data_IF_689391731695
#
_entry.id   IF_689391731695
#
_cell.length_a   1.000
_cell.length_b   1.000
_cell.length_c   1.000
_cell.angle_alpha   90.00
_cell.angle_beta   90.00
_cell.angle_gamma   90.00
#
_symmetry.space_group_name_H-M   'P 1'
#
loop_
_entity.id
_entity.type
_entity.pdbx_description
1 polymer ?
#
# COMPACT_ATOMS: atom_id res chain seq x y z
N UNK A 1 -2.35 0.40 13.03
CA UNK A 1 -2.72 -0.73 12.69
C UNK A 1 -3.97 -1.57 12.84
N UNK A 2 -4.40 -1.33 14.20
CA UNK A 2 -5.18 -2.36 14.51
C UNK A 2 -6.86 -1.50 14.53
N UNK A 3 -6.47 -0.49 14.26
CA UNK A 3 -8.47 0.69 14.09
C UNK A 3 -8.86 1.18 12.44
N UNK A 4 -7.76 0.59 11.74
CA UNK A 4 -8.47 1.27 10.62
C UNK A 4 -9.76 0.47 10.04
N UNK A 5 -10.97 0.92 8.99
CA UNK A 5 -11.65 -0.14 9.11
C UNK A 5 -11.45 -1.14 8.04
N UNK A 6 -11.05 -1.14 6.73
CA UNK A 6 -9.63 -2.05 6.49
C UNK A 6 -9.49 -3.42 6.94
N UNK A 7 -8.67 -3.35 7.97
CA UNK A 7 -8.21 -3.97 8.68
C UNK A 7 -9.52 -5.03 9.82
N UNK A 8 -10.29 -4.59 10.08
CA UNK A 8 -11.91 -4.91 10.61
C UNK A 8 -13.11 -5.35 9.48
N UNK A 9 -12.81 -5.03 8.69
CA UNK A 9 -13.64 -5.12 7.20
C UNK A 9 -13.36 -6.72 6.60
N UNK A 10 -11.76 -6.77 6.31
CA UNK A 10 -11.17 -7.48 5.72
C UNK A 10 -10.26 -8.37 6.87
N UNK A 11 -11.04 -8.79 7.65
CA UNK A 11 -10.30 -9.35 8.74
C UNK A 11 -9.75 -10.72 8.14
N UNK A 12 -10.71 -11.63 7.86
CA UNK A 12 -10.53 -12.49 7.53
C UNK A 12 -11.30 -12.54 6.00
N UNK A 13 -11.31 -14.05 5.32
CA UNK A 13 -11.75 -14.90 3.93
C UNK A 13 -10.42 -14.18 3.07
N UNK A 14 -9.69 -13.27 3.06
CA UNK A 14 -9.05 -12.98 1.88
C UNK A 14 -7.62 -12.85 1.59
N UNK A 15 -7.54 -14.04 1.60
CA UNK A 15 -6.10 -14.38 1.75
C UNK A 15 -5.03 -13.90 2.79
N UNK A 16 -4.74 -12.68 2.15
CA UNK A 16 -4.01 -12.14 3.64
C UNK A 16 -4.97 -11.49 4.53
N UNK A 17 -5.17 -11.84 5.83
CA UNK A 17 -5.91 -11.66 6.92
C UNK A 17 -4.98 -10.55 7.79
N UNK A 18 -6.19 -10.27 8.95
CA UNK A 18 -5.54 -9.72 10.35
C UNK A 18 -4.58 -10.61 10.89
N UNK A 19 -5.01 -11.88 11.19
CA UNK A 19 -3.76 -12.69 11.86
C UNK A 19 -2.55 -12.78 10.90
N UNK A 20 -2.68 -12.92 9.58
CA UNK A 20 -1.58 -12.82 9.23
C UNK A 20 -0.54 -12.21 9.16
N UNK A 21 -0.83 -10.51 9.43
CA UNK A 21 -0.70 -9.60 9.41
C UNK A 21 0.12 -9.24 10.74
N UNK A 22 -0.20 -9.88 11.55
CA UNK A 22 0.20 -9.69 13.05
C UNK A 22 1.11 -10.65 13.37
N UNK A 23 1.18 -12.11 12.84
CA UNK A 23 2.20 -12.89 12.78
C UNK A 23 3.61 -12.40 11.74
N UNK A 24 3.51 -11.96 10.97
CA UNK A 24 4.42 -11.16 9.99
C UNK A 24 5.11 -10.20 10.92
N UNK A 25 3.80 -9.43 11.67
CA UNK A 25 4.48 -8.13 12.05
C UNK A 25 5.46 -8.63 13.43
N UNK A 26 4.97 -9.54 14.45
CA UNK A 26 5.67 -9.85 15.70
C UNK A 26 6.87 -10.54 15.17
N UNK A 27 7.07 -11.27 14.33
CA UNK A 27 8.28 -11.81 13.88
C UNK A 27 9.14 -10.91 13.19
N UNK A 28 8.81 -10.18 12.62
CA UNK A 28 9.55 -9.44 11.75
C UNK A 28 10.13 -7.87 13.02
N UNK A 29 9.36 -7.44 14.10
CA UNK A 29 9.36 -6.14 14.76
C UNK A 29 8.49 -6.51 16.06
N UNK A 30 8.64 -7.15 16.94
CA UNK A 30 8.31 -7.98 17.75
C UNK A 30 8.38 -6.67 18.79
N UNK A 31 7.25 -6.42 19.95
CA UNK A 31 7.12 -5.47 20.87
C UNK A 31 7.00 -4.17 20.43
N UNK A 32 8.26 -3.21 20.78
CA UNK A 32 7.46 -2.00 19.74
C UNK A 32 8.37 -1.32 19.17
N UNK A 33 9.13 -2.28 18.37
CA UNK A 33 10.12 -2.25 17.06
C UNK A 33 8.83 -1.86 16.35
N UNK A 34 7.84 -2.30 15.89
CA UNK A 34 6.75 -1.35 14.50
C UNK A 34 6.61 -0.13 15.09
N UNK A 35 6.94 0.42 15.77
CA UNK A 35 6.75 2.32 16.07
C UNK A 35 7.99 3.11 15.68
N UNK A 36 9.10 1.85 15.06
CA UNK A 36 10.32 2.13 14.67
C UNK A 36 9.71 2.81 12.98
N UNK A 37 10.35 4.01 12.56
CA UNK A 37 10.01 4.64 10.96
C UNK A 37 10.50 3.50 9.93
N UNK A 38 12.01 3.17 10.64
CA UNK A 38 12.15 1.83 9.37
C UNK A 38 10.99 0.72 9.12
N UNK A 39 10.09 0.70 10.21
CA UNK A 39 9.28 0.08 10.07
C UNK A 39 7.71 0.06 9.21
N UNK A 40 7.65 1.35 10.02
CA UNK A 40 5.84 1.69 9.95
C UNK A 40 6.60 3.44 9.34
N UNK A 41 6.48 3.97 7.90
CA UNK A 41 7.30 4.66 7.57
C UNK A 41 5.78 5.56 7.80
N UNK A 42 4.40 5.12 7.72
CA UNK A 42 3.62 6.67 7.95
C UNK A 42 4.17 7.46 9.42
N UNK A 43 4.95 7.06 10.57
CA UNK A 43 5.53 7.79 11.57
C UNK A 43 7.14 8.57 11.04
N UNK A 44 7.57 8.71 9.96
CA UNK A 44 8.17 9.77 10.19
C UNK A 44 7.66 11.11 9.69
N UNK A 45 8.56 12.04 10.23
CA UNK A 45 8.01 13.23 10.74
C UNK A 45 7.75 14.32 9.44
N UNK A 46 8.96 14.15 8.74
CA UNK A 46 8.90 14.84 7.32
C UNK A 46 8.88 13.60 6.33
N UNK A 47 8.45 14.03 5.24
CA UNK A 47 8.56 13.60 4.00
C UNK A 47 8.81 14.20 3.14
N UNK A 48 9.29 15.30 2.70
CA UNK A 48 9.93 16.21 1.96
C UNK A 48 10.65 15.35 1.23
N UNK A 49 11.25 15.96 0.04
CA UNK A 49 12.45 15.44 -1.04
C UNK A 49 12.35 14.03 -1.36
N UNK A 50 11.48 13.68 -0.99
CA UNK A 50 11.15 12.13 -1.20
C UNK A 50 10.47 11.59 -2.75
N UNK A 51 10.97 10.39 -3.26
CA UNK A 51 10.94 10.12 -5.02
C UNK A 51 9.28 10.11 -5.31
N UNK A 52 8.63 10.63 -6.16
CA UNK A 52 7.58 10.27 -6.66
C UNK A 52 7.08 8.80 -6.63
N UNK A 53 5.83 8.51 -5.97
CA UNK A 53 5.42 7.30 -6.03
C UNK A 53 4.27 6.76 -6.13
N UNK A 54 4.23 5.45 -6.55
CA UNK A 54 2.98 4.66 -7.39
C UNK A 54 2.49 4.17 -5.97
N UNK A 55 1.17 3.95 -5.43
CA UNK A 55 0.36 3.84 -4.44
C UNK A 55 -0.55 2.63 -5.06
N UNK A 56 -0.76 1.31 -5.03
CA UNK A 56 -1.53 0.42 -5.27
C UNK A 56 -2.51 -0.08 -3.76
N UNK A 57 -3.68 -0.01 -4.03
CA UNK A 57 -4.27 -0.48 -2.87
C UNK A 57 -5.51 -1.49 -3.57
N UNK A 58 -6.08 -2.78 -3.08
CA UNK A 58 -7.06 -3.70 -2.91
C UNK A 58 -8.14 -3.45 -2.23
N UNK A 59 -9.12 -3.76 -2.56
CA UNK A 59 -10.54 -3.37 -1.80
C UNK A 59 -10.83 -4.11 -0.80
N UNK A 60 -10.42 -5.82 -0.64
CA UNK A 60 -10.16 -6.52 -0.16
C UNK A 60 -9.10 -7.22 0.61
N UNK A 61 -8.80 -5.53 1.19
CA UNK A 61 -7.12 -6.17 2.05
C UNK A 61 -6.96 -5.27 3.31
N UNK A 62 -6.73 -6.02 3.81
CA UNK A 62 -6.42 -5.50 5.44
C UNK A 62 -5.63 -4.32 5.55
N UNK A 63 -4.73 -4.48 4.92
CA UNK A 63 -3.37 -2.62 4.54
C UNK A 63 -4.20 -1.54 3.68
N UNK A 64 -5.28 -2.05 3.31
CA UNK A 64 -5.92 -0.70 2.15
C UNK A 64 -5.96 0.34 2.82
N UNK A 65 -6.20 0.77 4.34
CA UNK A 65 -6.45 2.22 4.46
C UNK A 65 -5.30 2.40 4.90
N UNK A 66 -4.06 2.06 5.33
CA UNK A 66 -2.73 2.01 5.37
C UNK A 66 -1.96 2.75 4.34
N UNK A 67 -1.91 2.08 2.65
CA UNK A 67 -1.83 2.51 2.34
C UNK A 67 -2.28 4.06 1.41
N UNK A 68 -3.80 3.91 1.80
CA UNK A 68 -4.38 5.52 1.69
C UNK A 68 -3.91 6.90 2.29
N UNK A 69 -3.63 6.17 3.68
CA UNK A 69 -2.73 7.04 4.55
C UNK A 69 -1.86 7.99 4.02
N UNK A 70 -0.78 6.95 3.49
CA UNK A 70 0.53 7.49 3.27
C UNK A 70 0.62 7.90 2.06
N UNK A 71 -0.26 7.53 1.38
CA UNK A 71 -0.26 8.30 -0.10
C UNK A 71 -1.01 10.05 -0.03
N UNK A 72 -1.98 9.96 0.98
CA UNK A 72 -2.55 11.43 1.34
C UNK A 72 -1.14 11.79 2.36
N UNK A 73 -0.42 11.16 2.94
CA UNK A 73 1.14 11.82 3.64
C UNK A 73 1.76 12.56 2.97
N UNK A 74 2.29 11.38 1.92
CA UNK A 74 3.17 11.98 0.79
C UNK A 74 2.70 12.94 0.14
N UNK A 75 1.28 13.12 -0.37
CA UNK A 75 1.04 14.50 -0.81
C UNK A 75 0.86 16.09 0.18
N UNK A 76 0.76 15.58 1.43
CA UNK A 76 0.90 16.63 2.23
C UNK A 76 2.28 17.29 2.30
N UNK A 77 3.52 16.25 1.93
CA UNK A 77 4.54 16.86 2.02
C UNK A 77 5.35 17.49 0.35
N UNK A 78 4.08 17.42 -0.93
CA UNK A 78 4.30 17.89 -1.90
C UNK A 78 5.04 16.55 -2.93
N UNK A 79 4.74 15.73 -2.19
CA UNK A 79 5.60 14.14 -3.11
C UNK A 79 4.03 14.07 -4.48
N UNK A 80 4.85 13.65 -5.08
CA UNK A 80 3.93 13.25 -6.37
C UNK A 80 3.49 11.93 -6.29
N UNK A 81 2.34 11.67 -6.14
CA UNK A 81 1.91 10.25 -6.26
C UNK A 81 0.37 10.43 -7.07
N UNK A 82 1.26 9.21 -8.01
CA UNK A 82 -0.02 8.04 -8.32
C UNK A 82 -0.68 6.63 -7.42
N UNK A 83 -2.22 7.23 -7.71
CA UNK A 83 -2.54 5.74 -6.84
C UNK A 83 -3.12 5.12 -7.71
N UNK A 84 -3.86 3.75 -7.42
CA UNK A 84 -5.11 3.71 -7.89
C UNK A 84 -5.85 2.61 -6.71
N UNK A 85 -7.18 2.47 -6.49
CA UNK A 85 -7.77 1.78 -6.29
C UNK A 85 -8.62 0.15 -6.83
N UNK A 86 -8.29 -0.70 -6.31
CA UNK A 86 -8.76 -1.86 -7.74
C UNK A 86 -9.76 -2.49 -6.72
N UNK A 87 -10.87 -1.77 -6.97
CA UNK A 87 -12.40 -3.01 -6.70
C UNK A 87 -12.08 -4.35 -6.95
N UNK A 88 -12.73 -4.90 -6.12
CA UNK A 88 -12.79 -6.75 -6.55
C UNK A 88 -11.73 -7.37 -6.01
N UNK A 89 -10.98 -6.65 -5.84
CA UNK A 89 -9.31 -7.17 -5.53
C UNK A 89 -8.99 -7.85 -3.98
N UNK A 90 -7.82 -8.55 -3.88
CA UNK A 90 -7.37 -8.68 -2.79
C UNK A 90 -6.15 -8.60 -2.67
N UNK A 91 -4.72 -8.70 -1.58
CA UNK A 91 -3.68 -8.03 -1.62
C UNK A 91 -3.20 -9.49 -2.04
N UNK A 92 -1.92 -8.79 -2.94
CA UNK A 92 -0.60 -9.46 -4.02
C UNK A 92 -1.45 -9.83 -5.33
N UNK A 93 -2.71 -8.39 -5.99
CA UNK A 93 -3.38 -8.63 -7.48
C UNK A 93 -2.32 -8.72 -8.27
N UNK A 94 -1.16 -8.40 -8.31
CA UNK A 94 0.16 -8.66 -9.12
C UNK A 94 0.14 -10.33 -9.27
N UNK A 95 -0.31 -11.07 -8.34
CA UNK A 95 -0.90 -12.81 -9.12
C UNK A 95 -1.67 -13.02 -9.79
N UNK A 96 -2.25 -11.89 -9.89
CA UNK A 96 -3.55 -12.13 -11.90
C UNK A 96 -3.15 -13.01 -12.46
N UNK A 97 -3.52 -13.94 -13.16
CA UNK A 97 -3.61 -14.20 -14.74
C UNK A 97 -2.88 -13.43 -15.40
N UNK A 98 -2.07 -13.31 -16.70
CA UNK A 98 -1.21 -11.97 -16.97
C UNK A 98 -2.11 -11.08 -18.27
N UNK A 99 -3.20 -11.60 -18.41
CA UNK A 99 -4.40 -11.28 -19.39
C UNK A 99 -5.33 -10.83 -18.32
N UNK A 100 -5.35 -10.65 -17.36
CA UNK A 100 -6.59 -10.01 -16.23
C UNK A 100 -6.59 -8.64 -16.67
N UNK A 101 -7.86 -7.96 -17.01
CA UNK A 101 -7.89 -6.50 -17.12
C UNK A 101 -7.27 -6.05 -16.00
N UNK A 102 -7.30 -5.88 -15.08
CA UNK A 102 -6.68 -5.66 -13.80
C UNK A 102 -5.45 -5.23 -13.59
N UNK A 103 -4.46 -6.08 -14.11
CA UNK A 103 -3.17 -6.43 -14.73
C UNK A 103 -2.58 -5.25 -15.60
N UNK A 104 -3.25 -5.15 -16.67
CA UNK A 104 -3.35 -4.25 -17.78
C UNK A 104 -3.23 -2.63 -17.01
N UNK A 105 -4.62 -2.30 -16.20
CA UNK A 105 -4.56 -1.52 -15.73
C UNK A 105 -3.54 -1.02 -14.23
N UNK A 106 -3.16 -1.74 -13.63
CA UNK A 106 -1.99 -1.49 -12.96
C UNK A 106 -0.64 -1.48 -13.27
N UNK A 107 -0.42 -2.37 -14.78
CA UNK A 107 0.59 -1.55 -15.74
C UNK A 107 1.02 -0.28 -16.30
N UNK A 108 -0.31 -0.04 -16.26
CA UNK A 108 -0.37 1.56 -17.32
C UNK A 108 -0.10 2.50 -16.24
N UNK A 109 -0.66 2.28 -14.92
CA UNK A 109 -0.28 3.46 -13.96
C UNK A 109 1.20 3.27 -13.59
N UNK A 110 1.97 2.48 -13.65
CA UNK A 110 3.12 2.07 -13.17
C UNK A 110 4.26 2.82 -14.10
N UNK A 111 3.90 2.40 -15.55
CA UNK A 111 4.40 2.20 -16.86
C UNK A 111 4.60 4.19 -16.97
N UNK A 112 2.83 4.56 -16.72
CA UNK A 112 2.65 6.20 -16.89
C UNK A 112 3.81 7.12 -15.72
N UNK A 113 3.49 6.66 -14.25
CA UNK A 113 4.56 7.11 -13.38
C UNK A 113 5.91 7.04 -13.63
N UNK A 114 6.52 6.09 -13.91
CA UNK A 114 7.95 5.56 -14.14
C UNK A 114 8.33 6.48 -15.98
N UNK A 115 7.68 6.68 -16.84
CA UNK A 115 7.68 7.91 -18.11
C UNK A 115 7.68 9.08 -17.55
N UNK A 116 6.34 9.70 -16.52
CA UNK A 116 6.52 10.90 -16.36
C UNK A 116 7.75 11.82 -15.67
N UNK A 117 8.63 10.23 -14.66
CA UNK A 117 9.34 10.73 -13.99
C UNK A 117 10.54 10.66 -14.45
N UNK A 118 10.97 9.75 -15.40
CA UNK A 118 11.89 9.52 -16.31
C UNK A 118 12.30 9.71 -17.57
N UNK A 119 11.32 10.49 -18.02
CA UNK A 119 11.36 11.46 -19.47
C UNK A 119 11.96 13.06 -19.34
N UNK A 120 13.29 13.34 -20.39
CA UNK A 120 13.82 13.85 -20.20
C UNK A 120 13.35 14.99 -21.10
#
# INVERSE_FOLDING_TARGET
METSASYQENAKGHMQTKASCYFSLETYAPGDAYKNPEASPILTEDLTDLPPAAIINAEFDPLRDDGIKYAAKLRRFGVKVWDKYFAGQIHCLVGLPSDAAELKEYDNLVITAMKKCFSK
#
